data_IF_256995053396
#
_entry.id   IF_256995053396
#
_cell.length_a   1.000
_cell.length_b   1.000
_cell.length_c   1.000
_cell.angle_alpha   90.00
_cell.angle_beta   90.00
_cell.angle_gamma   90.00
#
_symmetry.space_group_name_H-M   'P 1'
#
loop_
_entity.id
_entity.type
_entity.pdbx_description
1 polymer ?
#
# COMPACT_ATOMS: atom_id res chain seq x y z
N UNK A 1 16.25 17.79 10.89
CA UNK A 1 15.86 17.50 9.40
C UNK A 1 15.91 16.44 9.01
N UNK A 2 15.02 15.15 8.92
CA UNK A 2 15.19 14.06 8.62
C UNK A 2 14.75 14.07 7.36
N UNK A 3 16.33 13.96 6.61
CA UNK A 3 15.83 14.41 4.69
C UNK A 3 15.53 12.75 4.52
N UNK A 4 13.96 13.31 3.41
CA UNK A 4 13.41 12.38 3.18
C UNK A 4 14.19 11.72 1.40
N UNK A 5 15.38 11.76 1.30
CA UNK A 5 16.21 11.91 0.16
C UNK A 5 16.79 10.57 0.28
N UNK A 6 16.91 9.74 1.69
CA UNK A 6 17.38 8.55 2.11
C UNK A 6 16.47 7.48 1.57
N UNK A 7 14.86 7.99 1.63
CA UNK A 7 13.71 6.67 1.14
C UNK A 7 13.51 6.28 -0.16
N UNK A 8 14.66 7.22 -1.04
CA UNK A 8 14.14 7.00 -2.63
C UNK A 8 15.36 6.17 -3.52
N UNK A 9 16.51 5.47 -2.55
CA UNK A 9 17.40 5.29 -2.64
C UNK A 9 17.19 3.16 -2.52
N UNK A 10 15.76 2.72 -2.43
CA UNK A 10 15.24 1.24 -1.95
C UNK A 10 14.62 1.56 -3.74
N UNK A 11 16.09 0.45 -4.43
CA UNK A 11 15.38 0.08 -6.14
C UNK A 11 14.48 -0.43 -6.48
N UNK A 12 13.06 -0.04 -5.87
CA UNK A 12 12.07 -0.56 -6.16
C UNK A 12 11.12 0.50 -7.09
N UNK A 13 10.64 0.90 -8.34
CA UNK A 13 9.99 1.60 -8.68
C UNK A 13 8.46 1.83 -8.03
N UNK A 14 7.66 2.88 -8.22
CA UNK A 14 6.46 2.94 -7.38
C UNK A 14 5.84 1.67 -8.40
N UNK A 15 5.78 1.63 -9.46
CA UNK A 15 5.26 0.41 -10.14
C UNK A 15 5.45 -0.73 -9.28
N UNK A 16 6.53 -1.25 -8.73
CA UNK A 16 7.12 -2.45 -8.01
C UNK A 16 6.12 -2.61 -6.69
N UNK A 17 5.97 -1.31 -6.48
CA UNK A 17 5.47 -1.02 -4.76
C UNK A 17 3.82 -1.44 -4.57
N UNK A 18 3.28 -0.79 -6.12
CA UNK A 18 2.09 -1.36 -6.33
C UNK A 18 1.46 -2.51 -6.91
N UNK A 19 2.61 -3.55 -7.61
CA UNK A 19 2.31 -4.90 -7.30
C UNK A 19 2.67 -5.65 -6.70
N UNK A 20 3.29 -5.39 -5.61
CA UNK A 20 3.52 -5.49 -4.28
C UNK A 20 1.95 -5.95 -3.34
N UNK A 21 1.41 -4.51 -3.36
CA UNK A 21 0.02 -4.25 -2.95
C UNK A 21 -0.86 -5.07 -3.59
N UNK A 22 -1.00 -5.47 -5.24
CA UNK A 22 -1.66 -6.38 -5.79
C UNK A 22 -1.62 -7.72 -5.20
N UNK A 23 -0.74 -8.27 -4.92
CA UNK A 23 0.07 -9.16 -4.61
C UNK A 23 -0.91 -9.82 -3.39
N UNK A 24 -0.74 -8.94 -2.46
CA UNK A 24 -0.84 -9.01 -1.26
C UNK A 24 -2.84 -8.83 -0.89
N UNK A 25 -3.55 -8.53 -1.96
CA UNK A 25 -4.78 -8.70 -2.20
C UNK A 25 -5.53 -9.77 -2.79
N UNK A 26 -4.42 -10.46 -3.36
CA UNK A 26 -4.72 -11.73 -4.03
C UNK A 26 -4.19 -12.69 -3.43
N UNK A 27 -3.29 -12.73 -2.47
CA UNK A 27 -2.76 -13.98 -1.57
C UNK A 27 -3.58 -13.31 -0.60
N UNK A 28 -4.70 -12.46 -0.17
CA UNK A 28 -5.75 -12.33 0.66
C UNK A 28 -4.84 -11.99 2.24
N UNK A 29 -3.47 -11.24 1.92
CA UNK A 29 -2.51 -10.71 3.63
C UNK A 29 -3.04 -9.14 3.55
N UNK A 30 -4.01 -8.88 2.13
CA UNK A 30 -4.64 -7.36 2.40
C UNK A 30 -6.25 -7.65 1.78
N UNK A 31 -6.78 -6.25 2.15
CA UNK A 31 -8.21 -6.07 1.87
C UNK A 31 -8.76 -5.24 1.45
N UNK A 32 -9.71 -4.26 1.04
CA UNK A 32 -10.13 -3.30 0.55
C UNK A 32 -11.11 -3.38 1.58
N UNK A 33 -11.33 -1.72 2.11
CA UNK A 33 -12.38 -1.93 3.04
C UNK A 33 -13.31 -0.46 3.03
N UNK A 34 -14.46 -0.07 2.32
CA UNK A 34 -15.43 1.16 2.11
C UNK A 34 -15.46 1.50 3.35
N UNK A 35 -14.94 2.42 4.02
CA UNK A 35 -16.08 3.30 4.87
C UNK A 35 -17.12 4.40 4.16
N UNK A 36 -18.42 3.80 5.08
CA UNK A 36 -19.71 4.82 4.13
C UNK A 36 -19.57 5.97 4.87
N UNK A 37 -19.10 6.53 6.06
CA UNK A 37 -18.89 7.58 6.57
C UNK A 37 -18.27 8.72 5.97
N UNK A 38 -17.30 8.70 5.17
CA UNK A 38 -16.57 9.32 4.78
C UNK A 38 -16.61 8.87 3.18
N UNK A 39 -16.70 8.24 2.74
CA UNK A 39 -17.42 7.31 1.21
C UNK A 39 -16.02 7.21 0.43
N UNK A 40 -14.93 6.52 1.57
CA UNK A 40 -13.68 6.50 1.30
C UNK A 40 -13.33 4.61 1.15
N UNK A 41 -12.59 4.26 -0.11
CA UNK A 41 -11.92 2.94 -0.05
C UNK A 41 -10.35 3.11 0.07
N UNK A 42 -10.16 1.89 1.30
CA UNK A 42 -9.16 1.89 1.99
C UNK A 42 -8.54 0.61 2.29
N UNK A 43 -7.26 0.42 2.05
CA UNK A 43 -6.36 -1.15 1.67
C UNK A 43 -5.80 -0.94 3.36
N UNK A 44 -6.22 -2.52 3.80
CA UNK A 44 -5.17 -2.39 4.82
C UNK A 44 -5.49 -4.20 5.13
N UNK A 45 -3.96 -4.24 5.84
CA UNK A 45 -3.47 -6.06 6.13
C UNK A 45 -4.84 -6.65 6.60
N UNK A 46 -4.99 -8.03 6.62
CA UNK A 46 -6.01 -9.24 7.05
C UNK A 46 -4.82 -9.22 8.52
N UNK A 47 -5.32 -9.29 9.72
CA UNK A 47 -4.73 -10.05 10.76
C UNK A 47 -5.17 -11.01 10.99
#
# INVERSE_FOLDING_TARGET
TREWSELGDAGYSLDDKVEQVIGQLKDGTARVVFDITTESCNIVPVT
#
